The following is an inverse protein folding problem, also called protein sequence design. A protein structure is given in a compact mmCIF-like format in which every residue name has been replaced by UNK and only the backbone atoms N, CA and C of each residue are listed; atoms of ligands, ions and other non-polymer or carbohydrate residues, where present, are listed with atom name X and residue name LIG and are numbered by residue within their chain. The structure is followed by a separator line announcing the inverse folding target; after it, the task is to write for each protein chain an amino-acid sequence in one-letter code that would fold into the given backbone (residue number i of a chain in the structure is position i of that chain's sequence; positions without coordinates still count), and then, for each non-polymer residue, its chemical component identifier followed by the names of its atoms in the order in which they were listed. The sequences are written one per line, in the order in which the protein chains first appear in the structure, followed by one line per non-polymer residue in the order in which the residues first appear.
data_IF_191397232519
#
_entry.id   IF_191397232519
#
_cell.length_a   1.000
_cell.length_b   1.000
_cell.length_c   1.000
_cell.angle_alpha   90.00
_cell.angle_beta   90.00
_cell.angle_gamma   90.00
#
_symmetry.space_group_name_H-M   'P 1'
#
loop_
_entity.id
_entity.type
_entity.pdbx_description
1 polymer ?
#
# COMPACT_ATOMS: atom_id res chain seq x y z
N UNK A 1 -21.98 28.26 11.65
CA UNK A 1 -21.57 28.99 10.40
C UNK A 1 -22.59 29.49 9.78
N UNK A 2 -22.39 30.66 9.18
CA UNK A 2 -23.93 31.44 9.39
C UNK A 2 -23.97 30.97 7.48
N UNK A 3 -25.30 30.72 7.37
CA UNK A 3 -25.92 30.40 6.28
C UNK A 3 -26.12 31.47 5.10
N UNK A 4 -26.24 30.73 3.69
CA UNK A 4 -26.75 32.11 3.13
C UNK A 4 -27.93 31.67 2.65
N UNK A 5 -28.46 32.71 2.30
CA UNK A 5 -30.27 32.62 1.60
C UNK A 5 -30.41 31.97 0.61
N UNK A 6 -29.36 31.82 -0.25
CA UNK A 6 -29.16 31.19 -1.47
C UNK A 6 -27.59 30.99 -2.03
N UNK A 7 -27.46 29.92 -2.84
CA UNK A 7 -26.50 29.24 -2.78
C UNK A 7 -25.86 30.35 -3.90
N UNK A 8 -24.06 30.16 -2.94
CA UNK A 8 -23.68 31.16 -4.36
C UNK A 8 -22.68 30.26 -5.32
N UNK A 9 -22.30 30.91 -6.47
CA UNK A 9 -21.17 30.11 -7.40
C UNK A 9 -20.22 30.85 -6.81
N UNK A 10 -19.06 30.13 -6.62
CA UNK A 10 -17.68 30.92 -6.67
C UNK A 10 -16.87 30.03 -7.87
N UNK A 11 -15.65 30.37 -8.20
CA UNK A 11 -14.87 29.75 -9.15
C UNK A 11 -13.42 30.38 -8.54
N UNK A 12 -12.10 29.45 -8.81
CA UNK A 12 -11.03 29.34 -8.29
C UNK A 12 -10.29 29.29 -9.18
N UNK A 13 -9.43 29.55 -9.59
CA UNK A 13 -7.90 29.81 -11.14
C UNK A 13 -6.86 28.70 -10.10
N UNK A 14 -7.08 27.67 -11.42
CA UNK A 14 -5.82 26.80 -11.30
C UNK A 14 -4.62 26.93 -12.29
N UNK A 15 -3.33 26.63 -12.06
CA UNK A 15 -2.41 26.87 -13.16
C UNK A 15 -1.91 25.12 -13.25
N UNK A 16 -2.19 24.66 -14.60
CA UNK A 16 -1.67 24.04 -14.85
C UNK A 16 0.12 23.36 -14.75
N UNK A 17 0.88 24.58 -14.72
CA UNK A 17 2.43 24.26 -14.30
C UNK A 17 2.78 23.77 -12.47
N UNK A 18 1.27 24.63 -11.65
CA UNK A 18 1.00 24.14 -10.34
C UNK A 18 0.70 22.38 -10.22
N UNK A 19 0.08 21.94 -11.31
CA UNK A 19 -0.31 20.58 -11.33
C UNK A 19 1.09 20.13 -11.26
N UNK A 20 1.68 20.39 -12.60
CA UNK A 20 3.10 19.93 -12.73
C UNK A 20 3.76 19.42 -11.79
N UNK A 21 4.07 20.83 -10.91
CA UNK A 21 5.11 20.91 -9.22
C UNK A 21 4.53 20.03 -8.62
N UNK A 22 3.26 20.01 -8.49
CA UNK A 22 2.64 19.18 -7.31
C UNK A 22 2.62 17.31 -7.94
N UNK A 23 2.46 17.55 -8.77
CA UNK A 23 2.78 16.06 -9.34
C UNK A 23 1.15 15.40 -8.82
N UNK A 24 0.00 16.30 -9.66
CA UNK A 24 -1.49 15.93 -9.49
C UNK A 24 -1.66 16.39 -11.24
N UNK A 25 -3.09 15.57 -10.89
CA UNK A 25 -3.71 15.99 -12.51
C UNK A 25 -5.13 16.54 -11.47
N UNK A 26 -5.77 17.45 -13.29
CA UNK A 26 -6.94 18.16 -12.85
C UNK A 26 -7.70 17.34 -12.35
N UNK A 27 -8.02 15.80 -12.03
CA UNK A 27 -9.21 15.28 -11.44
C UNK A 27 -8.75 15.10 -9.81
N UNK A 28 -7.77 15.17 -9.85
CA UNK A 28 -7.26 15.04 -7.94
C UNK A 28 -7.41 16.60 -7.49
N UNK A 29 -7.51 17.45 -8.00
CA UNK A 29 -8.15 18.61 -7.59
C UNK A 29 -9.56 19.01 -6.72
N UNK A 30 -9.59 19.21 -5.61
CA UNK A 30 -11.17 19.05 -4.75
C UNK A 30 -10.87 20.48 -4.34
N UNK A 31 -11.81 21.44 -4.13
CA UNK A 31 -12.59 22.26 -3.55
C UNK A 31 -12.65 22.41 -1.86
N UNK A 32 -12.46 23.05 -1.22
CA UNK A 32 -12.54 22.76 0.13
C UNK A 32 -12.62 23.97 0.82
N UNK A 33 -13.44 23.59 2.04
CA UNK A 33 -13.77 24.88 2.69
C UNK A 33 -13.26 24.63 4.52
N UNK A 34 -13.24 25.66 4.94
CA UNK A 34 -12.49 25.32 6.30
C UNK A 34 -13.58 24.99 7.43
N UNK A 35 -13.51 24.33 8.31
CA UNK A 35 -14.48 24.61 9.36
C UNK A 35 -14.02 24.28 10.45
N UNK A 36 -14.38 25.23 11.53
CA UNK A 36 -13.22 25.63 13.03
C UNK A 36 -12.75 23.99 13.73
N UNK A 37 -14.09 23.14 13.61
CA UNK A 37 -14.18 21.78 14.24
C UNK A 37 -13.62 20.65 13.82
N UNK A 38 -13.51 20.40 12.20
CA UNK A 38 -13.02 19.37 11.43
C UNK A 38 -12.19 19.71 10.68
N UNK A 39 -11.38 21.11 10.25
CA UNK A 39 -10.22 21.28 9.77
C UNK A 39 -11.31 21.32 8.29
N UNK A 40 -10.00 21.39 7.00
CA UNK A 40 -10.64 21.32 5.99
C UNK A 40 -11.41 20.05 5.47
N UNK A 41 -12.93 20.40 4.41
CA UNK A 41 -13.62 19.54 4.10
C UNK A 41 -14.41 19.80 2.72
N UNK A 42 -14.27 18.82 1.80
CA UNK A 42 -13.93 18.58 0.63
C UNK A 42 -15.46 18.61 0.46
N UNK A 43 -15.57 19.60 -1.16
CA UNK A 43 -16.72 19.64 -1.81
C UNK A 43 -17.00 18.90 -3.34
N UNK A 44 -17.91 18.89 -3.49
CA UNK A 44 -17.69 18.51 -5.22
C UNK A 44 -17.89 19.95 -5.78
N UNK A 45 -16.85 19.79 -6.77
CA UNK A 45 -16.64 20.68 -7.99
C UNK A 45 -16.50 20.92 -9.54
N UNK A 46 -16.94 21.23 -10.01
CA UNK A 46 -16.57 21.06 -11.38
C UNK A 46 -15.64 21.49 -12.08
N UNK A 47 -15.09 21.16 -13.40
CA UNK A 47 -13.23 21.73 -13.69
C UNK A 47 -13.49 21.95 -14.93
N UNK A 48 -13.36 23.23 -15.48
CA UNK A 48 -13.48 23.57 -16.83
C UNK A 48 -12.97 25.20 -17.05
N UNK A 49 -12.15 25.23 -18.05
CA UNK A 49 -11.31 26.11 -18.92
C UNK A 49 -10.55 26.69 -17.45
N UNK A 50 -9.62 25.86 -16.77
CA UNK A 50 -8.71 26.28 -15.84
C UNK A 50 -9.53 26.72 -14.67
N UNK A 51 -10.13 26.91 -14.43
CA UNK A 51 -10.80 26.79 -13.09
C UNK A 51 -12.18 25.71 -12.23
N UNK A 52 -11.92 25.90 -10.94
CA UNK A 52 -12.69 24.99 -10.22
C UNK A 52 -13.85 25.39 -10.02
N UNK A 53 -15.31 25.15 -10.18
CA UNK A 53 -16.41 25.94 -10.01
C UNK A 53 -17.35 25.19 -8.90
N UNK A 54 -18.00 25.70 -7.83
CA UNK A 54 -18.52 25.03 -6.84
C UNK A 54 -20.51 25.93 -7.00
N UNK A 55 -20.91 25.42 -6.13
CA UNK A 55 -22.16 26.14 -5.47
C UNK A 55 -22.22 25.80 -4.11
N UNK A 56 -22.34 26.88 -3.28
CA UNK A 56 -21.74 27.19 -2.19
C UNK A 56 -22.71 27.80 -0.95
N UNK A 57 -23.48 27.53 -0.02
CA UNK A 57 -23.94 27.86 0.82
C UNK A 57 -23.68 28.64 2.19
N UNK A 58 -22.65 28.41 2.86
CA UNK A 58 -22.13 29.06 3.67
C UNK A 58 -20.71 30.06 3.71
N UNK A 59 -20.40 30.92 4.42
CA UNK A 59 -19.07 31.47 4.56
C UNK A 59 -18.30 31.14 4.97
N UNK A 60 -17.61 30.47 4.30
CA UNK A 60 -15.78 30.22 4.95
C UNK A 60 -14.41 30.54 4.17
N UNK A 61 -13.21 30.12 4.89
CA UNK A 61 -11.73 30.20 3.91
C UNK A 61 -12.37 28.59 2.95
N UNK A 62 -11.62 29.20 1.18
CA UNK A 62 -12.15 27.95 0.35
C UNK A 62 -10.78 28.33 -0.34
N UNK A 63 -10.19 26.76 -1.12
CA UNK A 63 -8.61 26.35 -1.40
C UNK A 63 -9.04 25.92 -2.28
N UNK A 64 -8.53 25.27 -3.21
CA UNK A 64 -8.09 24.40 -4.01
C UNK A 64 -7.08 23.50 -3.47
N UNK A 65 -7.67 22.26 -3.01
CA UNK A 65 -6.78 21.43 -2.23
C UNK A 65 -6.38 19.88 -3.40
N UNK A 66 -5.46 19.74 -2.59
CA UNK A 66 -5.00 18.04 -3.77
C UNK A 66 -5.34 16.95 -3.07
N UNK A 67 -6.26 16.15 -3.33
CA UNK A 67 -6.23 14.81 -2.66
C UNK A 67 -5.15 14.42 -2.57
N UNK A 68 -4.66 13.99 -1.94
CA UNK A 68 -2.89 13.17 -1.48
C UNK A 68 -3.08 11.82 -2.25
N UNK A 69 -2.12 11.16 -3.12
CA UNK A 69 -1.92 10.53 -3.89
C UNK A 69 -2.54 8.61 -3.43
N UNK A 70 -2.35 9.00 -1.93
CA UNK A 70 -2.88 7.32 -1.18
C UNK A 70 -4.81 8.21 -1.33
N UNK A 71 -5.44 8.45 -1.31
CA UNK A 71 -6.63 9.09 -1.35
C UNK A 71 -7.45 9.10 -2.70
N UNK A 72 -6.51 9.36 -4.17
CA UNK A 72 -7.39 9.19 -5.29
C UNK A 72 -7.63 8.12 -5.96
N UNK A 73 -8.64 7.54 -5.88
CA UNK A 73 -9.43 6.66 -6.82
C UNK A 73 -8.51 5.65 -7.29
N UNK A 74 -8.28 4.31 -6.91
CA UNK A 74 -8.08 3.28 -7.67
C UNK A 74 -7.82 3.03 -9.34
N UNK A 75 -6.86 3.65 -9.91
CA UNK A 75 -7.21 3.27 -11.80
C UNK A 75 -6.65 2.64 -12.19
N UNK A 76 -5.98 1.39 -10.62
CA UNK A 76 -5.46 0.21 -11.70
C UNK A 76 -6.23 -0.78 -10.29
N UNK A 77 -7.01 -1.82 -10.50
CA UNK A 77 -7.57 -2.72 -9.65
C UNK A 77 -6.08 -3.67 -9.19
N UNK A 78 -6.47 -3.71 -7.79
CA UNK A 78 -5.37 -4.82 -7.32
C UNK A 78 -6.20 -5.92 -6.58
N UNK A 79 -5.42 -6.69 -7.01
CA UNK A 79 -5.32 -8.41 -7.07
C UNK A 79 -5.46 -8.45 -5.18
N UNK A 80 -4.79 -8.05 -4.65
CA UNK A 80 -5.35 -8.83 -2.93
C UNK A 80 -6.40 -7.84 -2.62
N UNK A 81 -6.48 -6.71 -3.45
CA UNK A 81 -7.82 -6.16 -2.61
C UNK A 81 -9.51 -6.71 -3.02
N UNK A 82 -9.45 -7.91 -4.28
CA UNK A 82 -9.97 -8.35 -4.06
C UNK A 82 -10.97 -9.35 -3.20
N UNK A 83 -12.51 -8.42 -3.10
CA UNK A 83 -13.54 -8.92 -1.97
C UNK A 83 -13.33 -8.71 -0.47
N UNK A 84 -12.14 -7.58 -0.33
CA UNK A 84 -12.05 -7.16 0.81
C UNK A 84 -12.47 -5.65 1.39
N UNK A 85 -12.66 -4.79 2.68
CA UNK A 85 -13.54 -3.92 2.72
C UNK A 85 -12.09 -3.35 3.18
N UNK A 86 -12.15 -1.89 2.94
CA UNK A 86 -11.34 -0.90 3.25
C UNK A 86 -11.36 -0.99 5.19
N UNK A 87 -10.40 -0.81 6.15
CA UNK A 87 -10.70 -0.53 7.49
C UNK A 87 -10.61 0.52 8.12
N UNK A 88 -9.95 1.68 7.78
CA UNK A 88 -9.60 2.64 7.65
C UNK A 88 -10.12 3.77 6.20
N UNK A 89 -11.30 3.97 6.25
CA UNK A 89 -11.99 5.10 5.36
C UNK A 89 -10.97 6.16 4.42
N UNK A 90 -10.94 5.94 3.39
CA UNK A 90 -10.12 7.32 2.71
C UNK A 90 -8.24 7.19 2.89
N UNK A 91 -7.83 6.07 3.95
CA UNK A 91 -6.86 5.43 3.49
C UNK A 91 -6.56 4.32 2.66
N UNK A 92 -6.90 3.99 2.30
CA UNK A 92 -7.19 2.36 1.24
C UNK A 92 -6.04 1.25 2.11
N UNK A 93 -6.57 1.30 3.90
CA UNK A 93 -5.77 0.23 4.48
C UNK A 93 -6.90 -0.59 4.67
N UNK A 94 -5.86 -2.04 3.77
CA UNK A 94 -7.46 -3.16 3.97
C UNK A 94 -6.29 -4.01 5.30
N UNK A 95 -6.96 -5.17 5.88
CA UNK A 95 -6.63 -6.18 6.44
C UNK A 95 -6.80 -7.27 6.13
N UNK A 96 -5.81 -8.51 5.81
CA UNK A 96 -6.00 -9.52 5.38
C UNK A 96 -5.36 -10.79 6.18
N UNK A 97 -6.09 -11.64 6.22
CA UNK A 97 -5.80 -12.70 7.57
C UNK A 97 -4.59 -13.53 7.20
N UNK A 98 -3.95 -13.67 6.39
CA UNK A 98 -3.07 -14.27 6.09
C UNK A 98 -1.64 -13.06 5.59
N UNK A 99 -2.28 -12.03 5.05
CA UNK A 99 -1.13 -11.01 4.46
C UNK A 99 -0.47 -10.25 5.31
N UNK A 100 -1.67 -9.46 6.43
CA UNK A 100 -1.43 -8.73 7.34
C UNK A 100 -2.07 -7.30 6.78
N UNK A 101 -1.39 -6.07 7.56
CA UNK A 101 -2.35 -5.21 7.13
C UNK A 101 -1.27 -4.23 5.83
N UNK A 102 -1.82 -3.60 4.91
CA UNK A 102 -1.41 -3.22 3.47
C UNK A 102 -2.26 -2.14 2.96
N UNK A 103 -1.93 -1.06 1.89
CA UNK A 103 -2.25 0.07 1.48
C UNK A 103 -1.81 0.02 0.39
N UNK A 104 -3.46 0.17 -0.71
CA UNK A 104 -3.40 -0.09 -2.12
C UNK A 104 -2.89 1.34 -2.37
N UNK A 105 -1.75 1.88 -3.61
CA UNK A 105 -1.34 3.03 -3.27
C UNK A 105 -2.32 3.33 -4.89
N UNK A 106 -3.25 2.88 -5.57
CA UNK A 106 -3.99 3.28 -6.38
C UNK A 106 -3.39 3.28 -7.96
N UNK A 107 -2.06 2.33 -7.88
CA UNK A 107 -0.91 2.13 -9.28
C UNK A 107 -0.88 0.71 -9.53
N UNK A 108 -1.74 -0.09 -8.99
CA UNK A 108 -1.24 -1.34 -8.76
C UNK A 108 0.14 -1.86 -8.19
N UNK A 109 0.32 -0.76 -7.02
CA UNK A 109 1.37 -0.80 -6.08
C UNK A 109 0.62 -1.10 -4.66
N UNK A 110 1.30 -2.09 -3.76
CA UNK A 110 0.33 -1.72 -2.67
C UNK A 110 1.79 -1.58 -1.68
N UNK A 111 1.76 -1.21 -0.18
CA UNK A 111 2.57 -0.42 0.87
C UNK A 111 2.20 -1.73 2.16
N UNK A 112 2.94 -3.01 2.32
CA UNK A 112 2.59 -3.75 3.11
C UNK A 112 3.32 -3.35 4.50
N UNK A 113 2.49 -3.14 5.57
CA UNK A 113 3.02 -2.94 6.59
C UNK A 113 4.61 -3.01 7.10
N UNK A 114 5.20 -4.53 7.47
CA UNK A 114 6.09 -5.15 7.56
C UNK A 114 7.29 -5.09 6.28
N UNK A 115 6.80 -5.51 4.67
CA UNK A 115 7.56 -5.14 3.60
C UNK A 115 7.94 -4.28 2.57
N UNK A 116 7.09 -3.03 3.18
CA UNK A 116 6.94 -2.11 2.51
C UNK A 116 6.36 -1.97 0.45
N UNK A 117 6.78 -1.83 -0.13
CA UNK A 117 6.61 -1.53 -1.84
C UNK A 117 6.71 -3.45 -1.93
N UNK A 118 5.19 -3.38 -2.66
CA UNK A 118 4.90 -5.00 -3.41
C UNK A 118 4.36 -4.53 -4.25
N UNK A 119 4.40 -5.39 -5.57
CA UNK A 119 3.40 -5.41 -6.65
C UNK A 119 2.86 -6.78 -7.03
N UNK A 120 1.73 -6.97 -6.49
CA UNK A 120 0.88 -8.00 -6.70
C UNK A 120 0.67 -8.69 -8.27
N UNK A 121 0.97 -10.23 -8.08
CA UNK A 121 0.42 -10.97 -9.26
C UNK A 121 -0.22 -11.87 -8.86
N UNK A 122 -1.37 -12.36 -9.64
CA UNK A 122 -2.19 -13.66 -8.97
C UNK A 122 -1.58 -15.24 -10.24
N UNK A 123 -1.35 -15.97 -9.18
CA UNK A 123 -0.68 -17.04 -9.81
C UNK A 123 -1.62 -18.32 -10.69
N UNK A 124 -3.12 -17.88 -10.21
CA UNK A 124 -4.31 -18.70 -10.22
C UNK A 124 -4.82 -19.87 -9.73
N UNK A 125 -4.33 -19.86 -8.69
CA UNK A 125 -4.14 -21.36 -7.71
C UNK A 125 -4.84 -20.80 -6.11
N UNK A 126 -4.76 -19.61 -5.85
CA UNK A 126 -4.91 -18.89 -4.42
C UNK A 126 -3.43 -18.86 -3.48
N UNK A 127 -2.59 -18.51 -4.38
CA UNK A 127 -1.15 -18.21 -4.49
C UNK A 127 -0.81 -16.73 -5.00
N UNK A 128 0.23 -15.90 -4.96
CA UNK A 128 0.49 -14.59 -5.74
C UNK A 128 1.97 -14.35 -5.54
N UNK A 129 2.08 -13.98 -6.29
CA UNK A 129 3.48 -13.41 -7.04
C UNK A 129 3.77 -12.23 -6.17
N UNK A 130 4.34 -11.76 -5.66
CA UNK A 130 5.11 -10.70 -5.04
C UNK A 130 5.86 -10.05 -5.36
N UNK A 131 6.07 -8.87 -6.26
CA UNK A 131 7.54 -8.30 -6.86
C UNK A 131 8.13 -7.44 -5.58
N UNK A 132 9.02 -7.68 -5.04
CA UNK A 132 9.71 -6.42 -4.12
C UNK A 132 11.04 -6.24 -4.97
N UNK A 133 11.53 -4.64 -4.77
CA UNK A 133 12.73 -3.96 -5.47
C UNK A 133 13.76 -4.63 -5.49
N UNK A 134 14.15 -5.24 -4.50
CA UNK A 134 15.76 -5.36 -4.40
C UNK A 134 15.40 -7.35 -4.26
N UNK A 135 14.52 -7.76 -4.12
CA UNK A 135 14.51 -9.53 -4.28
C UNK A 135 13.77 -9.90 -5.71
N UNK A 136 12.91 -9.46 -6.15
CA UNK A 136 12.64 -9.46 -7.57
C UNK A 136 10.93 -10.20 -7.31
N UNK A 137 10.67 -11.50 -7.84
CA UNK A 137 9.46 -11.98 -7.47
C UNK A 137 9.46 -13.00 -6.72
N UNK A 138 8.89 -12.89 -5.62
CA UNK A 138 8.53 -13.60 -4.23
C UNK A 138 7.34 -13.98 -4.46
N UNK A 139 7.19 -15.24 -3.94
CA UNK A 139 5.54 -16.54 -4.54
C UNK A 139 5.54 -16.66 -3.09
N UNK A 140 3.74 -16.94 -2.40
CA UNK A 140 3.80 -17.10 -1.32
C UNK A 140 2.21 -17.17 -1.39
N UNK A 141 1.36 -17.61 -0.05
CA UNK A 141 -0.04 -17.27 0.28
C UNK A 141 -0.49 -18.50 1.50
N UNK A 142 -1.60 -18.48 1.76
CA UNK A 142 -2.23 -18.66 3.16
C UNK A 142 -1.71 -19.41 3.59
N UNK A 143 -1.35 -20.40 3.05
CA UNK A 143 -0.87 -22.11 3.68
C UNK A 143 0.59 -21.81 4.43
N UNK A 144 1.42 -20.86 3.48
CA UNK A 144 2.68 -20.18 3.73
C UNK A 144 3.41 -19.25 4.44
N UNK A 145 2.36 -18.17 4.63
CA UNK A 145 2.76 -16.60 5.02
C UNK A 145 1.15 -16.48 6.33
N UNK A 146 1.39 -15.98 6.88
CA UNK A 146 0.42 -15.26 8.27
C UNK A 146 -0.57 -16.84 8.33
N UNK A 147 -0.24 -18.01 8.52
CA UNK A 147 -0.84 -19.15 8.75
C UNK A 147 -0.81 -19.17 10.32
N UNK A 148 -1.83 -20.76 10.32
CA UNK A 148 -2.23 -20.84 11.73
C UNK A 148 -1.06 -21.16 12.76
N UNK A 149 0.16 -21.21 11.85
CA UNK A 149 1.08 -21.74 12.69
C UNK A 149 2.39 -20.07 12.66
N UNK A 150 1.38 -19.08 12.36
CA UNK A 150 2.13 -18.03 12.06
C UNK A 150 3.36 -17.79 12.01
N UNK A 151 3.62 -18.63 10.66
CA UNK A 151 4.91 -18.62 9.82
C UNK A 151 4.50 -17.78 8.46
N UNK A 152 6.01 -17.29 8.47
CA UNK A 152 5.61 -15.99 7.49
C UNK A 152 7.02 -16.25 5.99
N UNK A 153 7.12 -17.14 4.99
CA UNK A 153 7.46 -17.90 4.31
C UNK A 153 7.07 -17.33 3.16
N UNK A 154 8.37 -17.06 2.17
CA UNK A 154 8.17 -16.79 1.01
C UNK A 154 9.24 -17.49 0.39
N UNK A 155 8.75 -17.78 -1.09
CA UNK A 155 10.18 -18.24 -2.13
C UNK A 155 10.47 -16.79 -2.70
N UNK A 156 11.77 -17.29 -3.20
CA UNK A 156 12.23 -15.76 -3.92
C UNK A 156 12.99 -16.73 -5.27
N UNK A 157 12.07 -16.52 -6.28
CA UNK A 157 12.22 -16.76 -7.99
C UNK A 157 14.13 -16.76 -8.37
N UNK A 158 14.26 -15.49 -7.27
CA UNK A 158 15.61 -15.02 -7.83
C UNK A 158 16.76 -15.96 -7.13
N UNK A 159 16.77 -16.77 -6.08
CA UNK A 159 17.34 -17.06 -5.20
C UNK A 159 16.93 -18.89 -5.44
N UNK A 160 15.71 -19.11 -6.04
CA UNK A 160 15.65 -20.37 -6.35
C UNK A 160 15.47 -21.16 -4.56
N UNK A 161 15.24 -19.98 -3.23
CA UNK A 161 14.97 -20.55 -2.26
C UNK A 161 13.89 -20.22 -1.53
N UNK A 162 13.28 -20.51 -0.57
CA UNK A 162 12.64 -20.40 0.57
C UNK A 162 13.71 -18.83 1.23
N UNK A 163 12.80 -17.91 2.24
CA UNK A 163 12.98 -17.00 2.42
C UNK A 163 11.85 -16.68 3.99
N UNK A 164 12.34 -16.62 4.94
CA UNK A 164 11.74 -16.70 6.14
C UNK A 164 11.57 -15.24 6.56
N UNK A 165 10.99 -14.16 6.91
CA UNK A 165 10.58 -12.52 7.61
C UNK A 165 10.33 -12.75 9.13
N UNK A 166 11.85 -12.55 9.71
CA UNK A 166 12.11 -12.00 11.41
C UNK A 166 11.69 -10.92 11.23
N UNK A 167 10.75 -10.55 12.08
CA UNK A 167 9.68 -9.40 12.36
C UNK A 167 10.00 -8.58 13.39
N UNK A 168 11.39 -9.64 14.35
CA UNK A 168 11.98 -8.26 15.03
C UNK A 168 13.11 -7.67 14.54
N UNK A 169 14.21 -8.10 13.98
CA UNK A 169 15.26 -7.98 12.85
C UNK A 169 15.00 -7.10 11.45
N UNK A 170 13.52 -7.01 11.19
CA UNK A 170 13.00 -6.62 9.81
C UNK A 170 14.18 -6.91 8.82
N UNK A 171 13.43 -8.54 8.68
CA UNK A 171 15.03 -8.73 7.36
C UNK A 171 14.35 -10.23 6.72
N UNK A 172 14.44 -10.84 5.94
CA UNK A 172 14.18 -11.92 5.13
C UNK A 172 15.84 -12.76 5.55
N UNK A 173 15.33 -14.03 6.16
CA UNK A 173 16.69 -14.86 6.37
C UNK A 173 16.33 -16.39 5.34
N UNK A 174 17.41 -16.41 4.37
CA UNK A 174 17.52 -17.64 3.25
C UNK A 174 17.43 -19.12 3.97
N UNK A 175 16.30 -19.84 3.57
CA UNK A 175 15.85 -21.13 4.57
C UNK A 175 16.73 -22.04 3.98
N UNK A 176 17.58 -22.79 4.62
CA UNK A 176 18.67 -23.35 4.15
C UNK A 176 19.47 -23.19 2.65
N UNK A 177 21.18 -22.99 3.16
CA UNK A 177 22.26 -22.59 2.12
C UNK A 177 23.10 -21.66 2.64
N UNK A 178 23.94 -20.79 1.62
CA UNK A 178 24.57 -19.35 2.35
C UNK A 178 23.84 -18.45 2.48
N UNK A 179 23.80 -17.97 4.27
CA UNK A 179 22.95 -17.11 4.61
C UNK A 179 23.33 -15.60 3.88
N UNK A 180 22.22 -15.15 3.71
CA UNK A 180 21.66 -13.82 3.96
C UNK A 180 20.71 -13.37 4.54
N UNK A 181 20.80 -11.97 4.88
CA UNK A 181 20.13 -10.74 5.16
C UNK A 181 19.80 -10.08 4.17
N UNK A 182 18.28 -10.07 3.76
CA UNK A 182 17.52 -8.89 2.35
C UNK A 182 16.76 -8.37 3.89
N UNK A 183 16.11 -6.91 3.32
CA UNK A 183 15.59 -6.36 3.77
C UNK A 183 15.66 -4.93 2.41
N UNK A 184 14.32 -4.08 2.55
CA UNK A 184 14.27 -3.22 1.48
C UNK A 184 15.45 -2.31 1.22
N UNK A 185 16.72 -2.05 1.83
CA UNK A 185 17.79 -1.63 1.95
C UNK A 185 18.53 -2.41 1.12
N UNK A 186 18.79 -3.31 1.01
CA UNK A 186 19.76 -4.40 -0.10
C UNK A 186 19.87 -5.87 0.92
N UNK A 187 20.86 -6.60 -0.28
CA UNK A 187 21.67 -7.83 0.30
C UNK A 187 22.56 -7.80 1.26
N UNK A 188 22.85 -8.59 2.52
CA UNK A 188 24.07 -8.43 2.97
C UNK A 188 24.52 -9.86 3.81
N UNK A 189 25.60 -10.28 3.05
CA UNK A 189 25.91 -11.71 3.81
C UNK A 189 25.96 -11.87 5.49
N UNK A 190 25.20 -12.84 5.69
CA UNK A 190 25.03 -13.53 7.58
C UNK A 190 25.06 -14.49 7.44
N UNK A 191 24.58 -15.95 8.42
CA UNK A 191 24.39 -16.46 9.17
C UNK A 191 22.61 -17.18 8.24
N UNK A 192 22.91 -18.48 7.29
CA UNK A 192 21.57 -18.93 7.02
C UNK A 192 21.32 -19.61 8.53
N UNK A 193 19.64 -19.88 8.75
CA UNK A 193 18.66 -20.25 9.36
C UNK A 193 18.65 -21.62 9.05
N UNK A 194 17.79 -22.51 10.30
CA UNK A 194 17.78 -23.62 10.18
C UNK A 194 16.32 -24.34 10.74
N UNK A 195 15.26 -25.31 9.76
CA UNK A 195 13.95 -25.16 9.90
C UNK A 195 14.34 -27.11 9.59
N UNK A 196 12.44 -27.56 9.26
CA UNK A 196 12.29 -29.09 9.00
C UNK A 196 10.96 -28.69 8.44
N UNK A 197 11.56 -29.27 7.16
CA UNK A 197 10.33 -29.33 5.82
C UNK A 197 9.50 -30.78 6.23
N UNK A 198 8.02 -30.71 6.76
CA UNK A 198 7.18 -31.73 6.76
C UNK A 198 5.61 -31.73 5.73
N UNK A 199 6.15 -32.57 4.77
CA UNK A 199 5.09 -33.10 3.55
C UNK A 199 4.21 -31.88 2.97
N UNK A 200 5.50 -31.63 2.15
CA UNK A 200 5.10 -30.73 0.97
C UNK A 200 4.42 -29.57 0.82
N UNK A 201 3.36 -29.34 1.86
CA UNK A 201 2.34 -28.44 2.05
C UNK A 201 2.87 -27.23 3.21
N UNK A 202 3.72 -27.60 4.28
CA UNK A 202 3.89 -26.67 5.48
C UNK A 202 5.28 -26.97 5.83
N UNK A 203 6.30 -25.42 5.75
CA UNK A 203 7.44 -25.17 6.26
C UNK A 203 7.20 -24.79 7.55
N UNK A 204 8.02 -25.35 8.41
CA UNK A 204 8.43 -25.30 9.45
C UNK A 204 9.43 -24.93 10.34
N UNK A 205 9.67 -23.96 10.71
CA UNK A 205 11.31 -23.30 11.35
C UNK A 205 11.39 -22.00 11.72
N UNK A 206 12.43 -21.09 12.06
CA UNK A 206 13.09 -19.96 12.56
C UNK A 206 14.40 -19.84 11.81
N UNK A 207 14.14 -18.34 11.19
CA UNK A 207 15.44 -17.65 11.01
C UNK A 207 16.43 -17.90 11.89
N UNK A 208 16.93 -18.92 12.21
CA UNK A 208 18.10 -18.67 13.64
C UNK A 208 19.10 -20.32 13.53
N UNK A 209 20.49 -19.41 13.18
CA UNK A 209 21.60 -20.57 13.34
C UNK A 209 23.10 -20.26 13.27
N UNK A 210 23.26 -20.36 14.89
CA UNK A 210 24.56 -20.88 14.84
C UNK A 210 25.25 -21.91 15.15
N UNK A 211 26.24 -22.65 14.10
CA UNK A 211 27.04 -23.42 14.36
C UNK A 211 28.40 -23.49 14.30
N UNK A 212 29.24 -23.68 15.08
CA UNK A 212 30.57 -23.55 15.84
C UNK A 212 31.41 -23.58 14.59
#
# INVERSE_FOLDING_TARGET
ELQMVRRAKISVPFAVASLDEHKARQEDLALSYYSMTRGWLNVEATTSDGYLYAYVDHFSQWAITVTPPETRPSTVPNVLTEGLSEYQTGERWYQWSWLGDFSDAGSGWVYHADHGWLYPAEDGSGNYWLYHANLGWLWSGPDFYGNAQDQTFLYSNNLGAWLHYDAEEDNFHVYLGAGYKINHEGVTPAPSGSGNYSDGTVLTGTGWGYAP
#
